data_IF_184576694613
#
_entry.id   IF_184576694613
#
_cell.length_a   1.000
_cell.length_b   1.000
_cell.length_c   1.000
_cell.angle_alpha   90.00
_cell.angle_beta   90.00
_cell.angle_gamma   90.00
#
_symmetry.space_group_name_H-M   'P 1'
#
loop_
_entity.id
_entity.type
_entity.pdbx_description
1 polymer ?
#
# COMPACT_ATOMS: atom_id res chain seq x y z
N UNK A 1 -15.90 53.14 2.42
CA UNK A 1 -15.12 54.34 3.63
C UNK A 1 -14.19 53.53 4.30
N UNK A 2 -12.95 53.68 4.95
CA UNK A 2 -11.94 53.68 5.23
C UNK A 2 -10.98 52.30 5.13
N UNK A 3 -9.94 53.08 4.37
CA UNK A 3 -8.68 52.22 4.45
C UNK A 3 -8.15 52.66 5.65
N UNK A 4 -7.01 51.55 5.72
CA UNK A 4 -5.97 51.70 6.73
C UNK A 4 -4.78 50.81 6.14
N UNK A 5 -3.92 50.91 5.34
CA UNK A 5 -2.71 51.53 5.69
C UNK A 5 -1.19 50.62 6.25
N UNK A 6 -0.40 50.49 5.31
CA UNK A 6 0.59 50.02 5.50
C UNK A 6 2.17 50.66 6.72
N UNK A 7 2.41 49.73 7.05
CA UNK A 7 3.75 50.42 7.97
C UNK A 7 4.91 48.96 7.39
N UNK A 8 5.98 49.76 6.72
CA UNK A 8 7.23 49.12 6.80
C UNK A 8 8.54 50.15 7.15
N UNK A 9 9.16 49.31 7.89
CA UNK A 9 10.52 49.71 8.31
C UNK A 9 11.73 48.39 8.42
N UNK A 10 12.53 48.68 7.74
CA UNK A 10 13.90 49.37 7.39
C UNK A 10 15.06 48.94 7.67
N UNK A 11 15.93 48.64 7.43
CA UNK A 11 17.19 48.20 7.07
C UNK A 11 17.96 48.99 7.82
N UNK A 12 18.97 48.47 8.76
CA UNK A 12 20.73 49.01 8.81
C UNK A 12 21.53 47.41 8.50
N UNK A 13 22.48 47.78 7.90
CA UNK A 13 23.87 47.15 7.93
C UNK A 13 24.64 47.71 8.82
N UNK A 14 25.30 47.03 8.95
CA UNK A 14 26.99 47.54 9.08
C UNK A 14 27.89 46.62 9.84
N UNK A 15 29.58 46.37 9.06
CA UNK A 15 30.48 45.14 9.65
C UNK A 15 31.48 45.89 10.81
N UNK A 16 32.10 44.88 11.52
CA UNK A 16 33.15 44.75 12.28
C UNK A 16 33.93 43.68 12.28
N UNK A 17 35.25 43.71 11.32
CA UNK A 17 36.42 43.22 12.01
C UNK A 17 36.96 43.45 13.01
N UNK A 18 37.25 42.03 13.15
CA UNK A 18 38.60 42.19 14.05
C UNK A 18 39.51 41.03 14.24
N UNK A 19 40.76 41.76 14.24
CA UNK A 19 42.16 41.43 13.83
C UNK A 19 42.54 39.77 14.12
N UNK A 20 43.56 39.28 13.26
CA UNK A 20 44.33 38.19 13.74
C UNK A 20 46.02 38.56 14.01
N UNK A 21 46.10 38.19 15.57
CA UNK A 21 47.67 38.62 15.86
C UNK A 21 48.54 37.06 15.57
N UNK A 22 49.59 37.41 15.09
CA UNK A 22 50.74 36.47 14.36
C UNK A 22 51.78 36.15 15.25
N UNK A 23 51.77 35.02 15.29
CA UNK A 23 53.23 34.01 15.86
C UNK A 23 54.34 34.34 17.22
N UNK A 24 54.31 33.82 17.92
CA UNK A 24 56.07 33.79 18.84
C UNK A 24 56.20 32.57 18.85
N UNK A 25 57.31 32.17 18.84
CA UNK A 25 58.10 31.01 18.97
C UNK A 25 58.22 30.44 20.50
N UNK A 26 58.83 29.44 20.57
CA UNK A 26 59.28 28.53 21.44
C UNK A 26 58.86 27.52 21.94
N UNK A 27 59.77 26.20 23.15
CA UNK A 27 60.48 25.12 22.58
C UNK A 27 59.89 24.23 22.49
N UNK A 28 60.58 22.78 22.34
CA UNK A 28 59.94 21.64 22.35
C UNK A 28 60.44 20.90 23.91
N UNK A 29 59.22 19.90 23.65
CA UNK A 29 58.69 19.03 24.83
C UNK A 29 58.61 17.40 24.07
N UNK A 30 59.26 16.28 24.19
CA UNK A 30 59.32 15.21 24.47
C UNK A 30 58.33 14.53 23.79
N UNK A 31 58.88 13.29 22.25
CA UNK A 31 58.18 12.13 22.12
C UNK A 31 57.25 11.58 22.67
N UNK A 32 55.95 11.92 22.35
CA UNK A 32 54.87 11.00 23.11
C UNK A 32 54.45 9.78 22.01
N UNK A 33 54.43 8.46 22.65
CA UNK A 33 53.89 7.07 21.56
C UNK A 33 52.92 7.56 20.84
N UNK A 34 52.95 7.20 19.45
CA UNK A 34 51.74 7.40 18.11
C UNK A 34 50.73 6.47 19.30
N UNK A 35 49.15 6.82 19.06
CA UNK A 35 48.24 6.24 19.59
C UNK A 35 47.93 5.21 18.05
N UNK A 36 47.57 3.47 19.07
CA UNK A 36 47.85 2.38 17.92
C UNK A 36 46.81 2.91 16.84
N UNK A 37 47.05 2.70 15.87
CA UNK A 37 46.29 2.63 14.92
C UNK A 37 45.22 1.16 14.72
N UNK A 38 44.31 1.61 15.41
CA UNK A 38 42.95 0.39 15.14
C UNK A 38 43.40 0.13 13.15
N UNK A 39 43.56 -0.84 12.81
CA UNK A 39 43.15 -1.64 11.82
C UNK A 39 41.54 -1.75 12.20
N UNK A 40 40.55 -1.36 11.45
CA UNK A 40 39.33 -1.66 10.66
C UNK A 40 39.38 -2.70 10.05
N UNK A 41 39.05 -3.65 10.33
CA UNK A 41 38.95 -5.32 10.11
C UNK A 41 37.66 -4.73 8.92
N UNK A 42 37.63 -4.13 7.96
CA UNK A 42 36.63 -4.67 6.45
C UNK A 42 35.92 -6.18 6.70
N UNK A 43 35.24 -6.10 7.69
CA UNK A 43 34.16 -7.49 8.14
C UNK A 43 32.87 -6.77 8.17
N UNK A 44 32.13 -5.92 6.86
CA UNK A 44 31.11 -5.86 6.99
C UNK A 44 31.01 -6.30 5.49
N UNK A 45 30.71 -7.52 4.83
CA UNK A 45 29.94 -7.60 3.75
C UNK A 45 28.95 -8.00 3.92
N UNK A 46 28.23 -7.01 3.94
CA UNK A 46 26.25 -6.55 4.08
C UNK A 46 25.74 -8.35 2.98
N UNK A 47 25.69 -9.25 4.31
CA UNK A 47 24.77 -9.95 3.08
C UNK A 47 23.76 -9.52 2.67
N UNK A 48 23.42 -10.28 1.10
CA UNK A 48 22.33 -9.46 0.39
C UNK A 48 21.10 -9.63 1.65
N UNK A 49 20.43 -8.76 2.04
CA UNK A 49 19.57 -8.95 2.55
C UNK A 49 18.11 -9.81 2.24
N UNK A 50 18.12 -10.81 2.49
CA UNK A 50 16.98 -11.67 2.17
C UNK A 50 15.58 -10.72 2.17
N UNK A 51 15.18 -11.16 0.95
CA UNK A 51 13.64 -10.61 0.11
C UNK A 51 12.57 -11.24 1.51
N UNK A 52 12.45 -10.18 2.43
CA UNK A 52 10.89 -10.39 3.17
C UNK A 52 9.61 -10.20 2.88
N UNK A 53 8.24 -10.55 2.84
CA UNK A 53 7.19 -10.55 2.19
C UNK A 53 6.14 -10.82 3.88
N UNK A 54 5.32 -10.28 3.66
CA UNK A 54 4.24 -10.40 4.85
C UNK A 54 3.08 -10.29 4.50
N UNK A 55 2.28 -11.36 4.17
CA UNK A 55 0.54 -11.20 3.75
C UNK A 55 -0.77 -10.90 4.57
N UNK A 56 -0.89 -10.14 4.73
CA UNK A 56 -2.55 -9.76 5.35
C UNK A 56 -3.38 -10.40 4.46
N UNK A 57 -4.61 -11.33 4.89
CA UNK A 57 -6.00 -11.46 4.38
C UNK A 57 -7.04 -11.37 5.52
N UNK A 58 -7.88 -10.58 5.28
CA UNK A 58 -8.99 -10.33 6.17
C UNK A 58 -9.90 -11.27 5.80
N UNK A 59 -10.68 -12.14 6.63
CA UNK A 59 -11.84 -13.50 6.55
C UNK A 59 -12.69 -12.91 7.26
N UNK A 60 -14.28 -12.94 6.75
CA UNK A 60 -15.55 -12.40 6.62
C UNK A 60 -16.53 -13.07 6.26
N UNK A 61 -16.95 -14.37 6.73
CA UNK A 61 -17.65 -15.41 6.09
C UNK A 61 -17.07 -15.02 4.27
N UNK A 62 -16.08 -15.99 4.03
CA UNK A 62 -15.52 -15.97 2.83
C UNK A 62 -16.62 -16.85 1.81
N UNK A 63 -16.60 -17.41 0.47
CA UNK A 63 -16.65 -18.03 -0.66
C UNK A 63 -15.54 -18.52 -0.10
N UNK A 64 -15.51 -20.25 0.50
CA UNK A 64 -14.56 -20.46 0.55
C UNK A 64 -13.63 -21.78 -0.10
N UNK A 65 -14.09 -22.05 -1.76
CA UNK A 65 -13.38 -22.09 -2.57
C UNK A 65 -12.50 -21.33 -3.11
N UNK A 66 -13.20 -19.74 -2.97
CA UNK A 66 -12.38 -18.83 -3.55
C UNK A 66 -10.91 -18.13 -2.35
N UNK A 67 -11.29 -18.73 -1.51
CA UNK A 67 -10.28 -18.54 -0.22
C UNK A 67 -9.42 -19.54 -0.56
N UNK A 68 -9.59 -20.13 -0.84
CA UNK A 68 -8.76 -22.24 -1.07
C UNK A 68 -7.78 -21.51 -2.50
N UNK A 69 -7.90 -21.10 -3.48
CA UNK A 69 -8.16 -20.42 -4.94
C UNK A 69 -6.66 -19.43 -4.51
N UNK A 70 -7.23 -18.50 -4.09
CA UNK A 70 -6.53 -17.29 -3.49
C UNK A 70 -4.91 -17.68 -2.52
N UNK A 71 -5.49 -18.74 -1.55
CA UNK A 71 -4.33 -19.17 -0.89
C UNK A 71 -2.73 -20.35 -1.84
N UNK A 72 -3.98 -20.80 -2.71
CA UNK A 72 -2.94 -21.49 -3.50
C UNK A 72 -1.86 -20.97 -4.39
N UNK A 73 -3.18 -19.75 -5.24
CA UNK A 73 -2.23 -18.72 -6.33
C UNK A 73 -1.25 -18.39 -5.39
N UNK A 74 -1.11 -17.79 -3.95
CA UNK A 74 -0.34 -17.20 -3.42
C UNK A 74 0.63 -18.12 -3.19
N UNK A 75 0.59 -19.00 -3.22
CA UNK A 75 1.68 -20.45 -2.95
C UNK A 75 2.50 -20.36 -4.30
N UNK A 76 2.23 -20.47 -5.16
CA UNK A 76 2.87 -20.30 -6.59
C UNK A 76 3.35 -19.33 -7.18
N UNK A 77 2.87 -18.02 -6.56
CA UNK A 77 3.71 -16.87 -6.91
C UNK A 77 4.73 -16.88 -5.88
N UNK A 78 4.54 -16.96 -4.51
CA UNK A 78 5.95 -16.86 -3.72
C UNK A 78 7.09 -18.19 -4.28
N UNK A 79 6.81 -19.55 -4.68
CA UNK A 79 7.28 -20.47 -5.49
C UNK A 79 8.04 -19.82 -6.78
N UNK A 80 7.20 -19.33 -7.36
CA UNK A 80 7.75 -18.44 -8.44
C UNK A 80 8.82 -17.63 -8.25
N UNK A 81 8.76 -16.84 -7.26
CA UNK A 81 9.56 -15.67 -6.88
C UNK A 81 11.18 -15.82 -6.31
N UNK A 82 11.03 -16.92 -5.54
CA UNK A 82 11.91 -17.99 -4.92
C UNK A 82 12.86 -18.76 -6.13
N UNK A 83 12.02 -19.24 -7.01
CA UNK A 83 12.31 -20.07 -8.50
C UNK A 83 13.82 -19.07 -9.49
N UNK A 84 13.51 -17.59 -9.15
CA UNK A 84 14.50 -16.58 -9.48
C UNK A 84 15.29 -16.15 -8.99
N UNK A 85 15.78 -17.03 -7.92
CA UNK A 85 17.51 -17.04 -7.52
C UNK A 85 17.54 -16.01 -6.21
N UNK A 86 16.73 -15.35 -5.38
CA UNK A 86 16.48 -15.38 -4.45
C UNK A 86 15.67 -15.55 -2.95
N UNK A 87 15.93 -16.50 -2.21
CA UNK A 87 14.63 -16.75 -1.39
C UNK A 87 14.12 -16.02 -0.87
N UNK A 88 12.65 -15.95 -1.21
CA UNK A 88 11.57 -15.15 -0.56
C UNK A 88 10.95 -15.56 0.45
N UNK A 89 11.76 -15.25 2.16
CA UNK A 89 10.94 -15.58 3.15
C UNK A 89 9.39 -14.90 3.49
N UNK A 90 8.44 -15.63 3.52
CA UNK A 90 6.83 -15.21 3.69
C UNK A 90 5.96 -15.72 4.47
N UNK A 91 5.87 -14.91 5.13
CA UNK A 91 4.84 -15.02 6.54
C UNK A 91 3.50 -14.47 5.36
N UNK A 92 2.19 -15.73 5.52
CA UNK A 92 0.92 -15.39 5.83
C UNK A 92 0.28 -15.24 6.76
N UNK A 93 -0.66 -14.10 7.40
CA UNK A 93 -1.74 -13.71 8.39
C UNK A 93 -3.02 -13.67 8.17
N UNK A 94 -3.61 -14.84 8.43
CA UNK A 94 -5.32 -14.81 8.05
C UNK A 94 -5.90 -13.93 9.64
N UNK A 95 -6.69 -13.20 9.08
CA UNK A 95 -7.50 -12.39 10.66
C UNK A 95 -9.21 -12.84 10.37
N UNK A 96 -9.25 -13.79 10.89
CA UNK A 96 -10.67 -13.94 10.85
C UNK A 96 -11.39 -12.85 11.89
N UNK A 97 -11.98 -12.08 11.46
CA UNK A 97 -13.27 -11.40 11.64
C UNK A 97 -14.43 -12.34 11.70
N UNK A 98 -14.77 -13.48 11.49
CA UNK A 98 -15.51 -14.53 11.67
C UNK A 98 -16.16 -15.27 11.00
N UNK A 99 -16.18 -16.32 10.69
CA UNK A 99 -16.80 -17.18 9.89
C UNK A 99 -15.76 -18.12 8.92
N UNK A 100 -14.69 -18.06 9.31
CA UNK A 100 -13.38 -18.71 8.45
C UNK A 100 -13.83 -20.17 8.50
N UNK A 101 -13.30 -20.61 7.49
CA UNK A 101 -13.44 -22.17 7.21
C UNK A 101 -12.29 -22.99 7.54
N UNK A 102 -12.54 -23.86 7.70
CA UNK A 102 -11.37 -24.97 7.94
C UNK A 102 -10.26 -24.67 6.89
N UNK A 103 -9.18 -24.54 7.09
CA UNK A 103 -8.50 -24.13 5.92
C UNK A 103 -6.98 -24.87 6.51
N UNK A 104 -6.71 -26.11 7.48
CA UNK A 104 -5.81 -26.67 7.85
C UNK A 104 -4.58 -27.59 7.07
N UNK A 105 -5.92 -28.08 5.72
CA UNK A 105 -5.10 -28.63 4.29
C UNK A 105 -4.47 -27.38 3.66
N UNK A 106 -4.76 -26.23 3.35
CA UNK A 106 -4.30 -25.52 2.86
C UNK A 106 -2.65 -24.71 3.74
N UNK A 107 -3.02 -24.37 4.85
CA UNK A 107 -2.45 -24.04 6.19
C UNK A 107 -1.09 -24.93 6.02
N UNK A 108 -1.40 -26.45 5.93
CA UNK A 108 -0.15 -27.50 5.75
C UNK A 108 0.59 -27.33 4.62
N UNK A 109 -0.01 -26.59 3.45
CA UNK A 109 -0.06 -26.95 2.57
C UNK A 109 1.38 -25.99 2.37
N UNK A 110 0.87 -24.13 2.52
CA UNK A 110 1.73 -22.96 3.10
C UNK A 110 3.12 -23.61 3.55
N UNK A 111 2.98 -24.29 4.47
CA UNK A 111 3.89 -24.77 5.88
C UNK A 111 4.96 -25.42 4.66
N UNK A 112 4.75 -26.52 4.10
CA UNK A 112 5.31 -27.67 3.42
C UNK A 112 6.20 -27.10 2.41
N UNK A 113 5.69 -25.80 1.88
CA UNK A 113 6.53 -24.85 0.81
C UNK A 113 7.18 -23.99 1.37
N UNK A 114 7.46 -24.05 2.44
CA UNK A 114 8.21 -23.02 3.75
C UNK A 114 7.73 -21.91 4.08
N UNK A 115 6.87 -21.51 3.29
CA UNK A 115 5.85 -20.32 4.14
C UNK A 115 4.83 -20.44 5.50
N UNK A 116 5.86 -19.64 6.24
CA UNK A 116 4.48 -19.37 7.61
C UNK A 116 3.23 -18.79 7.23
N UNK A 117 2.70 -19.35 8.17
CA UNK A 117 0.98 -19.18 7.64
C UNK A 117 0.70 -19.11 9.76
N UNK A 118 0.21 -17.98 10.07
CA UNK A 118 -0.53 -17.78 11.10
C UNK A 118 -2.03 -17.20 11.38
N UNK A 119 -2.91 -17.10 12.16
CA UNK A 119 -4.22 -16.77 12.15
C UNK A 119 -4.27 -15.96 13.72
N UNK A 120 -5.09 -14.76 13.09
CA UNK A 120 -5.30 -13.98 14.41
C UNK A 120 -6.69 -14.07 14.48
N UNK A 121 -7.28 -14.78 15.62
CA UNK A 121 -9.02 -14.25 15.73
C UNK A 121 -8.95 -14.07 17.30
N UNK A 122 -10.76 -14.00 17.41
CA UNK A 122 -11.06 -13.64 18.95
C UNK A 122 -11.33 -12.52 18.67
N UNK A 123 -11.22 -11.62 18.13
CA UNK A 123 -11.32 -9.81 18.26
C UNK A 123 -12.98 -9.50 17.40
N UNK A 124 -13.43 -10.84 17.12
CA UNK A 124 -14.58 -10.42 15.90
C UNK A 124 -14.64 -9.65 15.09
N UNK A 125 -15.75 -9.48 14.26
CA UNK A 125 -15.91 -8.74 13.35
C UNK A 125 -14.90 -6.87 13.57
N UNK A 126 -14.23 -6.82 13.38
CA UNK A 126 -13.30 -5.04 13.56
C UNK A 126 -14.08 -4.68 12.09
N UNK A 127 -13.70 -4.76 10.91
CA UNK A 127 -14.23 -4.35 9.82
C UNK A 127 -12.48 -4.78 9.15
N UNK A 128 -12.83 -4.27 7.59
CA UNK A 128 -11.64 -4.64 6.83
C UNK A 128 -10.37 -3.56 7.27
N UNK A 129 -10.00 -2.61 7.44
CA UNK A 129 -8.96 -2.24 7.34
C UNK A 129 -8.18 -2.36 8.79
N UNK A 130 -8.95 -2.40 10.13
CA UNK A 130 -8.48 -2.95 11.29
C UNK A 130 -8.43 -3.88 11.41
N UNK A 131 -8.79 -5.07 10.31
CA UNK A 131 -8.33 -6.22 10.24
C UNK A 131 -6.95 -6.34 9.85
N UNK A 132 -6.80 -5.56 9.20
CA UNK A 132 -5.46 -5.41 8.29
C UNK A 132 -4.48 -5.09 9.70
N UNK A 133 -4.32 -3.71 10.32
CA UNK A 133 -4.01 -3.33 11.22
C UNK A 133 -3.48 -4.41 12.33
N UNK A 134 -4.28 -5.39 12.53
CA UNK A 134 -3.73 -6.28 13.50
C UNK A 134 -3.06 -7.13 13.07
N UNK A 135 -2.50 -7.40 11.93
CA UNK A 135 -1.46 -8.14 10.99
C UNK A 135 -0.41 -7.17 11.03
N UNK A 136 -0.09 -5.70 10.04
CA UNK A 136 0.55 -5.21 9.77
C UNK A 136 1.05 -4.28 11.56
N UNK A 137 0.57 -4.59 12.42
CA UNK A 137 1.11 -4.11 13.92
C UNK A 137 2.49 -5.40 14.07
N UNK A 138 2.24 -6.69 13.94
CA UNK A 138 3.16 -7.97 13.90
C UNK A 138 4.10 -7.98 13.38
N UNK A 139 4.38 -7.51 11.74
CA UNK A 139 5.18 -7.50 11.10
C UNK A 139 6.08 -6.45 11.08
N UNK A 140 7.77 -7.39 10.79
CA UNK A 140 8.77 -6.62 10.07
C UNK A 140 9.55 -7.11 8.90
N UNK A 141 8.84 -7.23 8.45
CA UNK A 141 9.46 -8.12 6.70
C UNK A 141 9.62 -6.41 6.06
N UNK A 142 10.30 -6.63 4.78
CA UNK A 142 10.52 -5.27 4.11
C UNK A 142 9.49 -4.99 3.11
N UNK A 143 8.83 -5.82 2.79
CA UNK A 143 7.50 -5.90 2.38
C UNK A 143 5.82 -6.40 3.04
N UNK A 144 5.12 -5.64 2.86
CA UNK A 144 3.15 -6.06 3.04
C UNK A 144 2.53 -6.32 2.30
N UNK A 145 1.78 -7.24 2.28
CA UNK A 145 0.85 -7.25 0.81
C UNK A 145 -0.71 -7.18 1.40
N UNK A 146 -1.21 -6.46 1.51
CA UNK A 146 -2.87 -6.58 1.38
C UNK A 146 -3.52 -7.26 0.60
N UNK A 147 -4.24 -8.24 1.10
CA UNK A 147 -4.16 -8.94 0.08
C UNK A 147 -5.97 -9.41 0.31
N UNK A 148 -7.28 -9.64 -0.67
CA UNK A 148 -8.49 -9.65 -0.21
C UNK A 148 -8.14 -11.61 -0.78
N UNK A 149 -9.20 -12.18 0.20
CA UNK A 149 -9.43 -13.46 -0.02
C UNK A 149 -9.75 -14.14 -1.21
N UNK A 150 -10.29 -13.41 -2.17
CA UNK A 150 -10.68 -13.56 -3.80
C UNK A 150 -10.13 -13.07 -5.29
N UNK A 151 -8.84 -12.78 -4.85
CA UNK A 151 -7.94 -12.80 -5.81
C UNK A 151 -6.81 -13.87 -5.92
N UNK A 152 -6.61 -14.08 -7.59
CA UNK A 152 -5.90 -14.97 -7.77
C UNK A 152 -4.50 -14.16 -8.42
N UNK A 153 -3.47 -14.93 -8.18
CA UNK A 153 -1.95 -14.12 -8.39
C UNK A 153 -1.37 -15.08 -9.69
N UNK A 154 -1.42 -14.26 -10.54
CA UNK A 154 -0.22 -14.89 -11.70
C UNK A 154 0.81 -15.38 -11.08
N UNK A 155 1.55 -16.57 -11.45
CA UNK A 155 2.46 -17.01 -10.45
C UNK A 155 4.01 -16.00 -10.62
N UNK A 156 4.15 -15.43 -11.83
CA UNK A 156 4.96 -14.53 -12.11
C UNK A 156 5.12 -13.17 -11.11
N UNK A 157 4.04 -12.68 -11.02
CA UNK A 157 3.21 -11.19 -10.06
C UNK A 157 4.08 -11.15 -8.46
N UNK A 158 4.15 -11.95 -7.79
CA UNK A 158 5.35 -11.61 -7.12
C UNK A 158 6.83 -10.94 -7.34
N UNK A 159 7.34 -12.16 -8.10
CA UNK A 159 8.64 -11.68 -8.53
C UNK A 159 8.42 -10.63 -9.32
N UNK A 160 7.74 -9.92 -10.02
CA UNK A 160 7.49 -8.87 -10.85
C UNK A 160 7.35 -7.76 -10.32
N UNK A 161 6.82 -7.73 -9.02
CA UNK A 161 6.21 -6.97 -7.95
C UNK A 161 7.35 -6.84 -7.26
N UNK A 162 8.15 -7.16 -6.97
CA UNK A 162 9.37 -6.98 -5.80
C UNK A 162 10.52 -6.47 -6.38
N UNK A 163 10.69 -6.88 -7.47
CA UNK A 163 11.71 -6.67 -8.64
C UNK A 163 11.57 -5.04 -9.28
N UNK A 164 10.19 -4.86 -9.15
CA UNK A 164 9.88 -3.51 -9.49
C UNK A 164 9.84 -2.75 -8.43
N UNK A 165 9.48 -2.82 -7.17
CA UNK A 165 9.83 -2.08 -6.52
C UNK A 165 11.47 -2.10 -5.65
N UNK A 166 12.05 -2.94 -5.92
CA UNK A 166 13.75 -2.74 -5.60
C UNK A 166 14.49 -2.03 -6.32
N UNK A 167 13.81 -2.17 -7.91
CA UNK A 167 14.38 -1.29 -8.67
C UNK A 167 14.22 0.42 -8.50
N UNK A 168 12.86 0.43 -8.28
CA UNK A 168 12.24 1.94 -7.66
C UNK A 168 12.21 2.34 -5.85
N UNK A 169 13.19 2.93 -5.53
CA UNK A 169 12.84 2.93 -4.27
C UNK A 169 11.84 4.16 -3.66
N UNK A 170 11.70 5.14 -4.43
CA UNK A 170 10.86 6.39 -4.64
C UNK A 170 8.86 5.65 -4.26
N UNK A 171 9.10 4.32 -4.86
CA UNK A 171 7.83 3.58 -4.75
C UNK A 171 7.31 2.97 -3.15
N UNK A 172 6.25 3.56 -3.07
CA UNK A 172 6.31 3.31 -1.51
C UNK A 172 4.97 1.87 -1.27
N UNK A 173 4.25 2.10 -2.61
CA UNK A 173 2.81 1.30 -2.92
C UNK A 173 2.95 0.93 -4.39
N UNK A 174 2.80 -0.40 -4.30
CA UNK A 174 2.13 -1.25 -5.41
C UNK A 174 1.00 -1.74 -5.80
N UNK A 175 0.56 -1.41 -7.20
CA UNK A 175 -1.15 -2.26 -7.48
C UNK A 175 -0.77 -2.76 -8.55
N UNK A 176 -1.33 -3.92 -8.77
CA UNK A 176 -1.25 -5.03 -10.21
C UNK A 176 -2.21 -4.54 -11.24
N UNK A 177 -2.41 -4.93 -12.46
CA UNK A 177 -3.08 -4.91 -13.55
C UNK A 177 -4.02 -6.60 -12.62
N UNK A 178 -5.33 -5.73 -12.46
CA UNK A 178 -6.06 -6.51 -11.66
C UNK A 178 -7.51 -6.76 -13.03
N UNK A 179 -7.98 -8.14 -13.16
CA UNK A 179 -8.90 -8.24 -14.18
C UNK A 179 -10.19 -8.94 -13.95
N UNK A 180 -11.22 -9.65 -14.71
CA UNK A 180 -11.63 -10.58 -14.34
C UNK A 180 -11.37 -11.49 -14.82
N UNK A 181 -12.45 -12.89 -14.62
CA UNK A 181 -11.46 -14.39 -15.01
C UNK A 181 -12.38 -14.35 -16.85
N UNK A 182 -12.45 -13.06 -17.74
CA UNK A 182 -12.43 -13.15 -18.63
C UNK A 182 -11.47 -12.27 -19.44
N UNK A 183 -10.59 -12.22 -18.31
CA UNK A 183 -9.15 -11.19 -19.41
C UNK A 183 -9.74 -9.88 -18.97
N UNK A 184 -10.85 -9.13 -19.14
CA UNK A 184 -11.49 -7.22 -18.71
C UNK A 184 -10.73 -7.11 -17.74
N UNK A 185 -9.99 -6.00 -17.97
CA UNK A 185 -9.46 -4.93 -17.34
C UNK A 185 -10.47 -4.27 -15.86
N UNK A 186 -10.66 -4.72 -14.58
CA UNK A 186 -11.37 -4.11 -13.99
C UNK A 186 -10.39 -2.81 -13.74
N UNK A 187 -11.07 -1.50 -13.70
CA UNK A 187 -10.38 -0.12 -13.43
C UNK A 187 -10.72 0.02 -12.20
N UNK A 188 -9.71 -0.07 -11.11
CA UNK A 188 -10.02 -0.18 -9.83
C UNK A 188 -9.04 0.99 -9.06
N UNK A 189 -8.16 1.25 -10.34
CA UNK A 189 -7.26 2.91 -9.71
C UNK A 189 -8.29 3.66 -10.64
N UNK A 190 -8.25 5.25 -9.34
CA UNK A 190 -9.38 5.90 -9.32
C UNK A 190 -8.94 7.45 -9.48
N UNK A 191 -9.63 8.40 -9.99
CA UNK A 191 -9.20 9.64 -9.80
C UNK A 191 -10.10 9.88 -8.24
N UNK A 192 -10.53 11.19 -7.82
CA UNK A 192 -10.43 11.63 -6.34
C UNK A 192 -12.03 11.37 -7.04
N UNK A 193 -13.19 11.08 -6.70
CA UNK A 193 -14.68 10.98 -6.52
C UNK A 193 -15.09 12.40 -6.13
N UNK A 194 -16.36 12.35 -6.95
CA UNK A 194 -17.00 13.95 -7.01
C UNK A 194 -18.41 12.57 -6.20
N UNK A 195 -19.58 12.96 -5.60
CA UNK A 195 -20.70 12.48 -4.93
C UNK A 195 -21.70 12.16 -6.45
N UNK A 196 -21.55 12.63 -7.49
CA UNK A 196 -22.02 12.14 -8.70
C UNK A 196 -21.55 11.22 -9.20
N UNK A 197 -20.13 10.94 -9.14
CA UNK A 197 -19.58 9.75 -9.82
C UNK A 197 -20.07 8.39 -8.92
N UNK A 198 -19.68 8.48 -7.67
CA UNK A 198 -20.51 7.84 -5.86
C UNK A 198 -21.68 7.40 -6.41
N UNK A 199 -23.04 8.33 -7.01
CA UNK A 199 -24.35 7.93 -7.50
C UNK A 199 -24.56 7.48 -8.54
N UNK A 200 -24.20 7.62 -9.83
CA UNK A 200 -24.00 7.16 -10.96
C UNK A 200 -23.62 5.67 -11.30
N UNK A 201 -22.37 5.56 -10.47
CA UNK A 201 -21.67 4.13 -10.32
C UNK A 201 -22.48 3.45 -9.02
N UNK A 202 -23.11 3.59 -7.93
CA UNK A 202 -23.53 3.19 -7.10
C UNK A 202 -24.81 2.65 -7.43
N UNK A 203 -25.87 3.49 -7.63
CA UNK A 203 -27.36 3.77 -7.49
C UNK A 203 -27.80 3.76 -9.01
N UNK A 204 -26.99 4.18 -9.64
CA UNK A 204 -27.75 4.35 -11.37
C UNK A 204 -28.14 2.89 -11.87
N UNK A 205 -29.54 2.77 -12.47
CA UNK A 205 -29.50 1.42 -13.48
C UNK A 205 -28.55 1.59 -14.94
N UNK A 206 -28.00 0.17 -14.78
CA UNK A 206 -26.88 0.16 -16.55
C UNK A 206 -27.56 0.88 -17.25
N UNK A 207 -28.94 0.65 -18.09
CA UNK A 207 -29.12 1.68 -18.84
C UNK A 207 -29.13 3.09 -18.85
N UNK A 208 -28.98 3.48 -17.89
CA UNK A 208 -28.69 5.07 -17.78
C UNK A 208 -27.35 5.45 -17.73
N UNK A 209 -26.74 4.81 -16.99
CA UNK A 209 -25.35 4.78 -17.37
C UNK A 209 -24.16 5.00 -18.10
N UNK A 210 -25.06 4.83 -19.22
CA UNK A 210 -24.36 5.20 -20.89
C UNK A 210 -24.21 6.49 -21.14
N UNK A 211 -25.02 7.13 -20.56
CA UNK A 211 -25.32 9.15 -20.50
C UNK A 211 -23.90 9.28 -19.80
N UNK A 212 -23.54 8.89 -18.60
CA UNK A 212 -22.19 9.02 -17.75
C UNK A 212 -20.95 8.30 -18.25
N UNK A 213 -20.99 7.49 -19.00
CA UNK A 213 -19.83 6.89 -19.63
C UNK A 213 -18.71 7.48 -19.57
N UNK A 214 -18.36 8.46 -20.73
CA UNK A 214 -17.27 9.67 -20.51
C UNK A 214 -17.08 10.07 -18.92
N UNK A 215 -18.07 10.31 -18.02
CA UNK A 215 -17.32 10.94 -17.07
C UNK A 215 -17.18 9.33 -16.34
N UNK A 216 -17.79 8.29 -15.97
CA UNK A 216 -17.03 7.33 -15.49
C UNK A 216 -15.99 6.99 -15.51
N UNK A 217 -15.24 6.63 -17.30
CA UNK A 217 -14.14 6.47 -17.76
C UNK A 217 -12.75 7.45 -17.42
N UNK A 218 -13.68 8.89 -16.67
CA UNK A 218 -12.41 9.83 -16.29
C UNK A 218 -12.40 9.33 -15.00
N UNK A 219 -13.12 8.86 -14.39
CA UNK A 219 -13.32 8.47 -12.90
C UNK A 219 -12.28 7.54 -12.72
N UNK A 220 -12.62 6.72 -13.59
CA UNK A 220 -12.35 4.76 -13.22
C UNK A 220 -10.98 5.26 -14.31
N UNK A 221 -10.12 5.73 -14.51
CA UNK A 221 -8.82 6.39 -15.16
C UNK A 221 -8.76 5.29 -16.87
N UNK A 222 -10.21 5.11 -17.35
CA UNK A 222 -9.80 4.02 -18.29
C UNK A 222 -8.99 4.22 -19.32
N UNK A 223 -8.50 5.57 -19.40
CA UNK A 223 -7.63 6.33 -20.53
C UNK A 223 -6.09 5.84 -20.43
N UNK A 224 -5.68 5.67 -18.71
CA UNK A 224 -4.55 5.71 -18.58
C UNK A 224 -4.06 4.49 -18.40
N UNK A 225 -5.15 3.63 -17.28
CA UNK A 225 -4.82 2.47 -16.85
C UNK A 225 -4.98 1.56 -18.60
N UNK A 226 -4.17 0.74 -18.85
CA UNK A 226 -4.14 -0.51 -19.63
C UNK A 226 -2.62 -2.02 -19.35
N UNK A 227 -2.61 -2.40 -19.77
CA UNK A 227 -2.11 -3.70 -20.12
C UNK A 227 -0.35 -3.35 -20.37
N UNK A 228 0.16 -1.97 -20.52
CA UNK A 228 1.06 -1.77 -21.09
C UNK A 228 2.15 -0.99 -20.55
N UNK A 229 1.81 0.17 -20.05
CA UNK A 229 1.92 1.57 -19.06
C UNK A 229 2.01 1.27 -18.02
N UNK A 230 3.60 1.48 -17.47
CA UNK A 230 3.74 1.82 -16.18
C UNK A 230 2.79 3.15 -15.31
N UNK A 231 2.11 3.15 -14.61
CA UNK A 231 0.82 4.61 -14.28
C UNK A 231 2.05 5.11 -13.12
N UNK A 232 2.41 6.26 -12.77
CA UNK A 232 2.57 6.47 -11.25
C UNK A 232 1.66 7.70 -10.87
N UNK A 233 1.74 7.19 -9.49
CA UNK A 233 0.79 8.51 -8.93
C UNK A 233 -1.00 8.71 -8.74
N UNK A 234 -1.53 6.95 -9.80
CA UNK A 234 -2.77 7.32 -9.81
C UNK A 234 -3.62 7.56 -7.92
N UNK A 235 -4.31 8.23 -8.33
CA UNK A 235 -4.47 9.06 -6.99
C UNK A 235 -5.40 8.11 -5.95
N UNK A 236 -5.96 7.06 -6.38
CA UNK A 236 -6.63 5.81 -5.42
C UNK A 236 -6.39 4.63 -6.28
N UNK A 237 -5.88 4.09 -5.16
CA UNK A 237 -5.78 2.55 -5.52
C UNK A 237 -6.73 1.44 -4.79
N UNK A 238 -7.49 0.28 -5.19
CA UNK A 238 -8.35 -0.60 -4.51
C UNK A 238 -7.63 -1.23 -3.50
N UNK A 239 -7.58 -1.29 -2.25
CA UNK A 239 -7.58 -2.65 -1.09
C UNK A 239 -7.36 -4.18 -1.30
N UNK A 240 -7.82 -4.42 -2.64
CA UNK A 240 -8.08 -5.72 -2.61
C UNK A 240 -6.61 -6.79 -3.52
N UNK A 241 -5.86 -5.15 -3.56
CA UNK A 241 -4.37 -5.85 -3.73
C UNK A 241 -3.45 -4.71 -3.60
N UNK A 242 -2.70 -4.21 -2.51
CA UNK A 242 -1.56 -3.29 -2.70
C UNK A 242 -0.58 -4.14 -1.56
N UNK A 243 0.63 -3.66 -2.38
CA UNK A 243 1.94 -4.13 -1.86
C UNK A 243 2.83 -2.83 -1.65
N UNK A 244 2.73 -2.73 -0.07
CA UNK A 244 3.65 -1.92 0.41
C UNK A 244 5.12 -2.44 0.65
N UNK A 245 6.06 -0.82 0.46
CA UNK A 245 6.90 -1.17 1.43
C UNK A 245 6.37 -0.58 2.98
N UNK A 246 7.03 -1.97 4.20
CA UNK A 246 6.17 -1.90 5.16
C UNK A 246 6.81 -0.38 5.67
N UNK A 247 7.79 -0.42 5.97
CA UNK A 247 8.19 1.11 6.50
C UNK A 247 6.87 2.12 6.04
N UNK A 248 7.19 2.45 4.93
CA UNK A 248 5.97 3.05 4.46
C UNK A 248 4.79 3.12 4.97
N UNK A 249 4.21 1.96 4.90
CA UNK A 249 2.82 1.67 5.73
C UNK A 249 2.76 1.83 7.03
N UNK A 250 4.01 1.67 7.82
CA UNK A 250 3.89 2.00 9.37
C UNK A 250 4.17 3.42 9.59
N UNK A 251 4.39 3.78 9.01
CA UNK A 251 4.44 5.65 8.88
C UNK A 251 3.44 6.20 8.46
N UNK A 252 2.53 5.48 7.85
CA UNK A 252 1.48 6.00 7.50
C UNK A 252 0.43 5.66 9.22
N UNK A 253 1.12 4.57 9.60
CA UNK A 253 -0.18 4.13 10.92
C UNK A 253 -1.07 3.08 10.20
N UNK A 254 -1.31 2.44 8.83
CA UNK A 254 -1.79 1.62 8.16
C UNK A 254 -2.93 2.61 7.75
N UNK A 255 -4.16 1.74 7.97
CA UNK A 255 -5.56 2.08 7.54
C UNK A 255 -6.08 2.80 8.76
N UNK A 256 -7.20 4.13 8.27
CA UNK A 256 -7.49 5.04 9.46
C UNK A 256 -8.81 4.27 10.30
N UNK A 257 -8.79 3.82 11.46
CA UNK A 257 -9.39 2.83 12.23
C UNK A 257 -10.94 3.21 11.98
N UNK A 258 -10.97 4.27 11.88
CA UNK A 258 -12.59 5.33 11.74
C UNK A 258 -13.39 4.43 11.10
N UNK A 259 -12.73 3.83 9.67
CA UNK A 259 -13.63 2.99 8.74
C UNK A 259 -13.83 1.54 9.19
N UNK A 260 -15.18 1.07 9.19
CA UNK A 260 -15.53 0.19 9.01
C UNK A 260 -15.12 -0.89 7.58
N UNK A 261 -15.69 -0.47 6.75
CA UNK A 261 -15.76 -0.83 5.24
C UNK A 261 -16.22 0.42 4.47
N UNK A 262 -15.39 0.17 3.49
CA UNK A 262 -14.99 1.45 2.20
C UNK A 262 -14.26 2.76 2.72
N UNK A 263 -14.14 3.31 1.66
CA UNK A 263 -13.46 4.18 1.65
C UNK A 263 -11.58 3.89 2.20
N UNK A 264 -11.62 3.04 3.30
CA UNK A 264 -10.38 3.10 4.33
C UNK A 264 -9.39 2.84 3.05
N UNK A 265 -9.47 2.34 2.22
CA UNK A 265 -8.25 1.98 0.90
C UNK A 265 -8.44 3.59 -0.30
N UNK A 266 -9.15 4.18 0.07
CA UNK A 266 -9.02 5.34 -0.79
C UNK A 266 -7.96 6.81 0.51
N UNK A 267 -8.52 6.39 1.74
CA UNK A 267 -7.99 7.23 2.77
C UNK A 267 -6.45 7.02 2.96
N UNK A 268 -6.29 5.59 2.73
CA UNK A 268 -4.44 5.07 2.76
C UNK A 268 -4.21 5.94 1.38
N UNK A 269 -4.24 5.54 -0.09
CA UNK A 269 -4.03 6.05 -1.11
C UNK A 269 -4.17 7.24 -0.82
N UNK A 270 -4.43 8.33 -0.47
CA UNK A 270 -4.28 9.55 -0.38
C UNK A 270 -3.62 9.81 0.33
N UNK A 271 -3.67 9.46 1.52
CA UNK A 271 -2.24 9.57 2.69
C UNK A 271 -0.61 9.33 2.01
N UNK A 272 -0.54 7.99 1.24
CA UNK A 272 0.41 7.16 0.76
C UNK A 272 1.16 8.80 -0.08
N UNK A 273 0.68 9.44 -0.97
CA UNK A 273 1.15 10.36 -0.99
C UNK A 273 1.94 11.36 -0.99
N UNK A 274 1.75 11.54 0.97
CA UNK A 274 2.07 12.33 1.14
C UNK A 274 3.67 12.28 1.79
N UNK A 275 4.08 10.49 1.41
CA UNK A 275 5.35 10.22 2.00
C UNK A 275 5.81 9.32 1.02
N UNK A 276 5.46 8.68 -0.25
CA UNK A 276 6.06 7.92 -0.78
C UNK A 276 5.08 7.93 -2.57
N UNK A 277 5.80 7.08 -3.53
CA UNK A 277 4.79 7.01 -4.72
C UNK A 277 3.79 6.16 -4.75
N UNK A 278 2.76 5.94 -5.45
CA UNK A 278 2.00 4.77 -5.63
C UNK A 278 2.11 4.45 -7.34
N UNK A 279 2.83 3.37 -7.75
CA UNK A 279 3.15 2.60 -9.04
C UNK A 279 1.73 1.40 -9.45
N UNK A 280 1.21 1.87 -10.51
CA UNK A 280 0.19 0.98 -11.10
C UNK A 280 1.45 0.44 -12.58
N UNK A 281 1.84 -1.23 -11.74
CA UNK A 281 2.17 -1.92 -12.90
C UNK A 281 1.75 -3.03 -13.72
N UNK A 282 1.57 -3.00 -15.12
CA UNK A 282 0.56 -3.74 -15.70
C UNK A 282 1.41 -5.07 -15.98
N UNK A 283 2.37 -5.51 -15.57
CA UNK A 283 3.13 -6.66 -15.63
C UNK A 283 3.32 -7.46 -14.39
N UNK A 284 2.58 -6.72 -13.05
CA UNK A 284 1.52 -7.83 -12.29
C UNK A 284 0.30 -7.39 -12.76
N UNK A 285 0.46 -8.95 -12.30
CA UNK A 285 -1.14 -9.66 -12.99
C UNK A 285 -2.16 -10.74 -11.63
N UNK A 286 -3.48 -10.08 -11.55
CA UNK A 286 -4.09 -10.62 -11.06
C UNK A 286 -5.64 -10.91 -11.41
N UNK A 287 -6.28 -12.25 -10.76
CA UNK A 287 -7.93 -11.86 -11.16
C UNK A 287 -8.35 -11.70 -9.85
N UNK A 288 -9.53 -10.50 -9.79
CA UNK A 288 -10.64 -10.44 -8.59
C UNK A 288 -11.69 -11.18 -8.94
N UNK A 289 -11.80 -11.98 -8.56
CA UNK A 289 -13.51 -12.56 -8.79
C UNK A 289 -14.38 -11.73 -8.10
N UNK A 290 -14.34 -11.37 -7.03
CA UNK A 290 -15.09 -10.64 -6.27
C UNK A 290 -15.67 -8.91 -7.05
N UNK A 291 -16.65 -8.53 -6.91
CA UNK A 291 -17.49 -7.66 -7.32
C UNK A 291 -18.98 -7.40 -7.22
N UNK A 292 -19.65 -5.95 -7.54
CA UNK A 292 -20.94 -5.95 -7.23
C UNK A 292 -20.98 -5.29 -5.42
N UNK A 293 -20.38 -4.43 -4.65
CA UNK A 293 -20.83 -4.30 -3.29
C UNK A 293 -22.00 -3.62 -3.26
N UNK A 294 -22.83 -3.19 -4.62
CA UNK A 294 -24.01 -2.41 -4.53
C UNK A 294 -25.50 -3.10 -4.61
N UNK A 295 -24.89 -4.41 -4.63
CA UNK A 295 -26.48 -5.89 -4.40
C UNK A 295 -25.94 -5.95 -3.18
N UNK A 296 -25.33 -5.95 -2.02
CA UNK A 296 -25.59 -6.55 -0.50
C UNK A 296 -26.05 -6.13 0.14
N UNK A 297 -27.70 -5.34 0.45
CA UNK A 297 -27.96 -5.17 1.08
C UNK A 297 -28.32 -3.43 1.79
N UNK A 298 -29.26 -2.87 2.78
CA UNK A 298 -29.23 -1.77 3.15
C UNK A 298 -28.38 -1.15 4.23
N UNK A 299 -27.68 -2.43 5.04
CA UNK A 299 -27.00 -2.19 5.81
C UNK A 299 -25.29 -2.07 5.21
N UNK A 300 -25.23 -2.16 3.82
CA UNK A 300 -23.64 -2.11 3.05
C UNK A 300 -23.93 -0.77 2.76
N UNK A 301 -25.24 -0.17 2.25
CA UNK A 301 -25.75 1.10 2.01
C UNK A 301 -25.07 2.34 2.96
N UNK A 302 -25.86 1.91 4.36
CA UNK A 302 -25.45 2.57 5.35
C UNK A 302 -23.71 2.73 5.89
N UNK A 303 -23.06 1.72 5.67
CA UNK A 303 -21.82 1.63 5.93
C UNK A 303 -20.89 2.62 4.93
N UNK A 304 -21.46 2.36 3.43
CA UNK A 304 -20.83 3.08 2.23
C UNK A 304 -21.21 4.62 2.83
N UNK A 305 -22.18 4.89 2.80
CA UNK A 305 -22.84 6.52 3.06
C UNK A 305 -21.64 6.67 4.53
N UNK A 306 -22.10 6.45 5.23
CA UNK A 306 -21.31 6.43 6.48
C UNK A 306 -19.55 6.81 6.30
N UNK A 307 -19.45 5.92 5.21
CA UNK A 307 -17.55 6.12 5.18
C UNK A 307 -17.48 7.55 4.12
N UNK A 308 -18.14 7.34 3.50
CA UNK A 308 -18.06 8.60 2.28
C UNK A 308 -18.13 9.79 3.13
N UNK A 309 -19.49 9.96 3.65
CA UNK A 309 -19.55 10.65 4.69
C UNK A 309 -17.75 11.39 5.80
N UNK A 310 -17.44 10.48 5.95
CA UNK A 310 -16.06 10.24 6.76
C UNK A 310 -14.99 10.74 5.97
N UNK A 311 -15.19 10.81 4.70
CA UNK A 311 -13.59 10.35 3.72
C UNK A 311 -14.11 12.02 3.42
N UNK A 312 -14.61 12.41 3.02
CA UNK A 312 -15.52 13.88 2.41
C UNK A 312 -15.26 15.09 3.30
N UNK A 313 -15.43 14.25 4.53
CA UNK A 313 -14.81 15.41 5.55
C UNK A 313 -13.50 15.84 5.72
N UNK A 314 -12.92 14.88 5.37
CA UNK A 314 -11.12 14.64 5.74
C UNK A 314 -10.87 15.37 4.29
N UNK A 315 -11.18 15.01 3.47
CA UNK A 315 -10.19 15.02 2.27
C UNK A 315 -11.15 16.49 1.36
N UNK A 316 -11.84 16.78 1.42
CA UNK A 316 -12.57 18.20 0.97
C UNK A 316 -14.08 17.11 0.10
N UNK A 317 -15.21 18.15 -0.04
CA UNK A 317 -16.52 17.41 -0.64
C UNK A 317 -16.33 17.86 -1.86
N UNK A 318 -16.53 17.45 -3.02
CA UNK A 318 -16.56 17.68 -4.60
C UNK A 318 -18.47 17.03 -4.99
N UNK A 319 -18.49 17.55 -5.10
CA UNK A 319 -20.17 17.53 -6.17
C UNK A 319 -20.52 16.92 -7.84
N UNK A 320 -19.58 17.58 -8.40
CA UNK A 320 -19.35 17.38 -9.91
C UNK A 320 -18.16 17.09 -10.74
#
# INVERSE_FOLDING_TARGET
>A
MRRVALARAGVVAGPLAAEVPRAGDAPGQPDDPAPPTLRMTDSNMTQPSSRELSVSVVVYHPDTEMLRRTLSSLQRAVSGAAARGEPLATRVILVDNGGMPDLSAQIASLRAHGIACDTLAGHGNVGYGRGHNLAIETVASRYHLVLNPDIDLDPDALARALDFLDRHPGAGLLTPRIASEDGTIQYLCRRYPTLLDLFVRGFLPRRFRAWFDGRLARYEMRSAINERDIVWDPPIVSGCFMLFRTDVLKQLGGFDPRYFLYFEDYDLSLRTHDVARIAYVPAVRVIHHGGGAARKGSKHIRMFAASAFRFFNRFGWKWL
#
